data_IF_323147648809
#
_entry.id   IF_323147648809
#
_cell.length_a   1.000
_cell.length_b   1.000
_cell.length_c   1.000
_cell.angle_alpha   90.00
_cell.angle_beta   90.00
_cell.angle_gamma   90.00
#
_symmetry.space_group_name_H-M   'P 1'
#
loop_
_entity.id
_entity.type
_entity.pdbx_description
1 polymer ?
#
# COMPACT_ATOMS: atom_id res chain seq x y z
N UNK A 1 5.98 63.07 -63.07
CA UNK A 1 5.04 61.50 -63.41
C UNK A 1 5.69 60.51 -62.66
N UNK A 2 6.92 60.25 -63.27
CA UNK A 2 7.84 59.02 -62.60
C UNK A 2 8.01 59.30 -60.98
N UNK A 3 8.22 60.25 -60.47
CA UNK A 3 8.83 60.22 -59.01
C UNK A 3 7.55 60.01 -58.50
N UNK A 4 6.17 60.38 -58.36
CA UNK A 4 5.18 60.07 -57.67
C UNK A 4 4.67 58.64 -57.89
N UNK A 5 4.87 58.16 -58.77
CA UNK A 5 4.70 56.87 -58.99
C UNK A 5 5.72 56.17 -57.97
N UNK A 6 6.65 56.19 -57.91
CA UNK A 6 8.34 55.97 -57.15
C UNK A 6 7.94 55.91 -55.89
N UNK A 7 7.51 57.14 -55.38
CA UNK A 7 6.84 57.14 -53.85
C UNK A 7 5.48 56.62 -53.31
N UNK A 8 4.80 56.20 -54.36
CA UNK A 8 3.23 55.16 -54.13
C UNK A 8 4.04 53.92 -54.02
N UNK A 9 4.89 53.32 -54.80
CA UNK A 9 5.75 51.79 -54.83
C UNK A 9 6.08 51.89 -53.50
N UNK A 10 6.91 52.85 -53.14
CA UNK A 10 7.62 52.59 -52.12
C UNK A 10 6.47 52.74 -50.56
N UNK A 11 5.48 53.65 -50.68
CA UNK A 11 4.65 53.33 -49.49
C UNK A 11 3.95 51.62 -49.45
N UNK A 12 3.38 51.21 -51.16
CA UNK A 12 2.94 50.44 -50.61
C UNK A 12 3.94 48.95 -50.30
N UNK A 13 4.96 49.20 -50.69
CA UNK A 13 6.11 48.34 -50.65
C UNK A 13 5.96 48.19 -49.06
N UNK A 14 6.39 49.15 -48.14
CA UNK A 14 6.87 49.75 -46.76
C UNK A 14 5.43 49.30 -45.92
N UNK A 15 4.12 49.47 -46.35
CA UNK A 15 3.05 48.63 -45.86
C UNK A 15 2.69 47.58 -45.85
N UNK A 16 3.49 46.96 -47.00
CA UNK A 16 3.07 45.06 -46.90
C UNK A 16 4.82 44.49 -46.08
N UNK A 17 5.83 45.29 -46.11
CA UNK A 17 6.52 44.86 -45.15
C UNK A 17 6.18 44.97 -43.29
N UNK A 18 5.46 46.23 -42.94
CA UNK A 18 5.15 46.47 -41.65
C UNK A 18 3.86 45.21 -41.51
N UNK A 19 2.97 45.15 -42.74
CA UNK A 19 2.21 43.79 -42.44
C UNK A 19 3.20 42.78 -42.32
N UNK A 20 3.81 42.24 -43.01
CA UNK A 20 4.04 41.20 -42.72
C UNK A 20 5.29 40.96 -41.52
N UNK A 21 5.53 42.31 -41.18
CA UNK A 21 6.57 42.26 -39.73
C UNK A 21 5.84 41.87 -38.44
N UNK A 22 4.04 42.29 -38.93
CA UNK A 22 3.07 42.20 -37.35
C UNK A 22 2.69 41.08 -37.55
N UNK A 23 2.59 40.22 -38.41
CA UNK A 23 2.71 38.85 -38.77
C UNK A 23 3.23 37.74 -37.96
N UNK A 24 4.76 38.51 -38.19
CA UNK A 24 5.25 37.14 -37.68
C UNK A 24 6.02 37.41 -36.41
N UNK A 25 5.70 38.44 -35.80
CA UNK A 25 5.91 38.36 -34.17
C UNK A 25 4.52 37.95 -33.57
N UNK A 26 3.55 37.93 -34.37
CA UNK A 26 2.09 37.23 -33.90
C UNK A 26 2.52 35.67 -33.76
N UNK A 27 2.88 35.17 -34.91
CA UNK A 27 3.63 33.88 -35.10
C UNK A 27 4.53 33.15 -33.77
N UNK A 28 5.72 34.23 -34.03
CA UNK A 28 6.71 33.97 -33.08
C UNK A 28 5.93 33.93 -31.48
N UNK A 29 5.24 34.53 -30.83
CA UNK A 29 4.63 34.67 -29.76
C UNK A 29 3.39 33.58 -29.41
N UNK A 30 3.01 33.16 -30.59
CA UNK A 30 1.70 32.50 -30.69
C UNK A 30 2.61 30.36 -30.16
N UNK A 31 3.76 30.66 -31.26
CA UNK A 31 4.58 29.40 -31.08
C UNK A 31 5.03 29.16 -29.64
N UNK A 32 5.70 30.49 -29.04
CA UNK A 32 6.48 30.28 -27.40
C UNK A 32 4.99 30.19 -26.83
N UNK A 33 3.95 30.82 -26.62
CA UNK A 33 2.92 30.29 -25.91
C UNK A 33 2.38 29.01 -25.64
N UNK A 34 2.12 28.17 -26.97
CA UNK A 34 2.29 26.84 -27.41
C UNK A 34 2.89 25.98 -26.97
N UNK A 35 4.13 25.80 -27.22
CA UNK A 35 5.85 25.72 -26.86
C UNK A 35 5.45 25.71 -25.31
N UNK A 36 5.68 26.81 -24.49
CA UNK A 36 5.35 27.13 -23.28
C UNK A 36 3.74 25.85 -22.31
N UNK A 37 3.07 25.81 -23.16
CA UNK A 37 2.11 25.27 -22.65
C UNK A 37 2.04 23.61 -23.07
N UNK A 38 3.13 23.27 -23.52
CA UNK A 38 3.19 21.83 -24.35
C UNK A 38 3.98 21.16 -23.25
N UNK A 39 5.35 22.29 -22.79
CA UNK A 39 6.06 22.03 -21.80
C UNK A 39 5.57 21.79 -20.14
N UNK A 40 4.17 23.00 -19.83
CA UNK A 40 3.70 22.79 -18.82
C UNK A 40 2.70 21.25 -18.79
N UNK A 41 2.48 21.01 -19.92
CA UNK A 41 1.51 19.48 -20.24
C UNK A 41 2.27 18.50 -19.55
N UNK A 42 3.51 18.03 -20.12
CA UNK A 42 4.56 17.85 -20.40
C UNK A 42 5.17 17.39 -18.97
N UNK A 43 4.98 18.40 -18.39
CA UNK A 43 5.77 18.54 -16.53
C UNK A 43 4.41 17.84 -15.84
N UNK A 44 3.57 18.38 -15.90
CA UNK A 44 2.23 17.87 -15.19
C UNK A 44 2.10 16.26 -15.48
N UNK A 45 1.87 15.57 -16.84
CA UNK A 45 1.66 14.39 -17.28
C UNK A 45 2.89 13.59 -16.58
N UNK A 46 4.25 13.69 -16.82
CA UNK A 46 5.57 13.42 -15.31
C UNK A 46 5.01 13.40 -14.33
N UNK A 47 4.21 14.38 -13.54
CA UNK A 47 4.32 14.74 -12.21
C UNK A 47 3.32 13.30 -11.48
N UNK A 48 2.25 13.66 -12.31
CA UNK A 48 0.77 12.59 -12.22
C UNK A 48 1.35 10.84 -12.65
N UNK A 49 2.25 10.76 -13.48
CA UNK A 49 2.93 9.30 -13.56
C UNK A 49 3.49 9.31 -12.15
N UNK A 50 4.83 9.63 -11.88
CA UNK A 50 5.29 9.38 -10.57
C UNK A 50 4.27 9.70 -9.39
N UNK A 51 2.94 10.71 -8.79
CA UNK A 51 2.25 10.20 -8.25
C UNK A 51 1.52 9.15 -8.42
N UNK A 52 1.24 8.31 -9.35
CA UNK A 52 0.47 7.26 -9.84
C UNK A 52 1.27 6.04 -9.45
N UNK A 53 2.77 6.19 -9.64
CA UNK A 53 3.27 4.71 -8.83
C UNK A 53 3.40 5.00 -7.86
N UNK A 54 3.72 6.07 -6.95
CA UNK A 54 3.94 6.19 -5.56
C UNK A 54 2.04 5.60 -4.92
N UNK A 55 1.36 6.40 -5.06
CA UNK A 55 -0.22 6.08 -4.92
C UNK A 55 -0.40 4.34 -5.22
N UNK A 56 0.11 3.95 -6.11
CA UNK A 56 0.23 2.03 -6.48
C UNK A 56 0.88 1.42 -5.35
N UNK A 57 1.89 1.63 -4.86
CA UNK A 57 2.86 1.03 -4.35
C UNK A 57 2.48 1.54 -3.01
N UNK A 58 1.72 2.47 -2.34
CA UNK A 58 0.93 2.89 -1.46
C UNK A 58 -0.30 2.16 -1.18
N UNK A 59 -0.93 2.14 -1.96
CA UNK A 59 -2.13 0.85 -2.14
C UNK A 59 -1.71 -0.62 -1.45
N UNK A 60 -0.77 -0.43 -2.65
CA UNK A 60 -0.19 -2.53 -2.46
C UNK A 60 0.55 -2.18 -0.91
N UNK A 61 0.97 -1.60 -0.59
CA UNK A 61 1.30 -1.89 0.98
C UNK A 61 -0.10 -2.19 2.12
N UNK A 62 -0.90 -1.16 1.77
CA UNK A 62 -2.23 -0.70 2.80
C UNK A 62 -3.21 -1.72 2.62
N UNK A 63 -3.37 -2.76 1.11
CA UNK A 63 -3.91 -4.25 1.21
C UNK A 63 -3.28 -4.76 1.60
N UNK A 64 -1.98 -5.33 1.68
CA UNK A 64 -0.82 -6.41 2.23
C UNK A 64 -1.23 -6.41 3.88
N UNK A 65 -1.06 -4.92 4.19
CA UNK A 65 -1.83 -4.40 6.12
C UNK A 65 -2.92 -5.14 6.26
N UNK A 66 -3.90 -5.02 5.20
CA UNK A 66 -5.28 -4.67 5.83
C UNK A 66 -5.46 -6.60 5.79
N UNK A 67 -4.96 -7.31 4.81
CA UNK A 67 -5.27 -8.66 4.27
C UNK A 67 -4.30 -9.42 5.25
N UNK A 68 -3.12 -8.76 6.05
CA UNK A 68 -2.35 -9.16 7.06
C UNK A 68 -3.29 -9.40 8.57
N UNK A 69 -3.72 -8.10 8.68
CA UNK A 69 -4.59 -8.14 9.93
C UNK A 69 -6.29 -9.30 9.63
N UNK A 70 -6.91 -9.05 8.89
CA UNK A 70 -8.03 -9.70 8.65
C UNK A 70 -8.10 -11.17 8.30
N UNK A 71 -6.60 -11.51 7.99
CA UNK A 71 -6.25 -13.06 8.18
C UNK A 71 -6.37 -13.50 9.11
N UNK A 72 -5.76 -12.81 9.91
CA UNK A 72 -5.06 -12.56 11.35
C UNK A 72 -6.10 -12.67 12.24
N UNK A 73 -7.09 -12.12 12.63
CA UNK A 73 -8.70 -11.74 13.33
C UNK A 73 -9.20 -13.07 12.76
N UNK A 74 -9.42 -13.31 11.63
CA UNK A 74 -10.37 -14.43 10.98
C UNK A 74 -9.45 -15.92 11.60
N UNK A 75 -8.60 -16.04 10.87
CA UNK A 75 -8.06 -17.60 10.74
C UNK A 75 -7.37 -18.11 12.28
N UNK A 76 -6.31 -17.19 12.51
CA UNK A 76 -5.88 -17.18 13.82
C UNK A 76 -6.95 -17.72 15.17
N UNK A 77 -7.91 -16.52 15.36
CA UNK A 77 -9.07 -17.26 15.84
C UNK A 77 -9.82 -18.13 15.72
N UNK A 78 -10.79 -18.87 14.65
CA UNK A 78 -11.41 -19.36 14.65
C UNK A 78 -10.34 -20.71 14.51
N UNK A 79 -8.79 -20.99 14.50
CA UNK A 79 -8.15 -22.17 14.39
C UNK A 79 -7.80 -22.26 15.82
N UNK A 80 -7.56 -21.14 16.75
CA UNK A 80 -7.36 -21.52 17.92
C UNK A 80 -8.83 -21.88 18.79
N UNK A 81 -10.08 -21.28 18.08
CA UNK A 81 -11.42 -21.92 18.72
C UNK A 81 -11.40 -22.97 18.75
N UNK A 82 -10.93 -24.00 17.65
CA UNK A 82 -11.10 -25.57 16.90
C UNK A 82 -10.12 -26.08 17.59
N UNK A 83 -8.80 -26.28 18.08
CA UNK A 83 -8.01 -26.61 19.23
C UNK A 83 -8.53 -26.35 20.35
N UNK A 84 -9.21 -25.63 21.07
CA UNK A 84 -9.96 -25.51 22.18
C UNK A 84 -10.88 -26.30 22.68
N UNK A 85 -11.64 -26.31 21.68
CA UNK A 85 -12.43 -26.92 21.24
C UNK A 85 -12.43 -28.84 21.18
N UNK A 86 -11.44 -28.85 20.79
CA UNK A 86 -10.94 -29.99 20.35
C UNK A 86 -10.21 -30.76 21.29
N UNK A 87 -9.48 -30.07 22.55
CA UNK A 87 -9.31 -30.24 24.15
C UNK A 87 -10.22 -30.65 24.32
N UNK A 88 -11.28 -29.39 24.89
CA UNK A 88 -12.07 -30.06 25.61
C UNK A 88 -13.10 -31.46 25.28
N UNK A 89 -12.60 -31.82 24.24
CA UNK A 89 -13.66 -32.82 23.96
C UNK A 89 -12.96 -33.87 24.58
N UNK A 90 -11.54 -33.89 24.01
CA UNK A 90 -10.61 -35.32 24.53
C UNK A 90 -10.54 -35.23 25.57
N UNK A 91 -11.16 -34.24 27.02
CA UNK A 91 -11.17 -34.47 28.29
C UNK A 91 -12.60 -34.80 28.53
N UNK A 92 -13.72 -34.34 27.99
CA UNK A 92 -15.02 -35.22 27.89
C UNK A 92 -14.97 -36.50 27.61
N UNK A 93 -14.08 -36.78 26.68
CA UNK A 93 -14.00 -38.58 26.35
C UNK A 93 -14.33 -39.38 27.05
N UNK A 94 -14.93 -40.69 27.29
CA UNK A 94 -14.98 -41.71 28.03
C UNK A 94 -13.53 -42.28 27.59
N UNK A 95 -12.92 -42.87 28.51
CA UNK A 95 -11.47 -43.32 28.22
C UNK A 95 -11.31 -44.80 27.85
N UNK A 96 -12.72 -45.84 27.82
CA UNK A 96 -13.03 -46.52 26.81
C UNK A 96 -13.38 -46.49 25.66
N UNK A 97 -13.43 -45.23 24.88
CA UNK A 97 -13.14 -44.87 23.08
C UNK A 97 -12.11 -44.24 22.83
N UNK A 98 -11.16 -45.24 22.93
CA UNK A 98 -10.02 -45.15 22.28
C UNK A 98 -9.38 -44.50 20.27
N UNK A 99 -11.09 -44.95 19.87
CA UNK A 99 -11.22 -44.93 18.40
C UNK A 99 -11.04 -43.04 18.31
N UNK A 100 -12.49 -42.64 19.24
CA UNK A 100 -12.55 -41.43 18.97
C UNK A 100 -11.70 -40.51 19.93
N UNK A 101 -10.94 -40.75 21.18
CA UNK A 101 -9.68 -40.44 21.40
C UNK A 101 -8.24 -40.03 20.36
N UNK A 102 -8.63 -41.06 19.56
CA UNK A 102 -7.32 -41.00 18.43
C UNK A 102 -7.76 -40.11 17.35
N UNK A 103 -8.92 -40.20 17.10
CA UNK A 103 -9.45 -39.23 16.45
C UNK A 103 -9.77 -37.45 16.41
N UNK A 104 -9.61 -37.32 17.50
CA UNK A 104 -9.81 -35.95 18.21
C UNK A 104 -8.38 -35.23 18.21
N UNK A 105 -7.36 -36.30 18.77
CA UNK A 105 -5.96 -36.31 18.70
C UNK A 105 -5.07 -35.64 17.49
N UNK A 106 -5.73 -36.61 16.03
CA UNK A 106 -5.62 -36.59 15.07
C UNK A 106 -6.20 -34.59 14.57
N UNK A 107 -7.44 -34.65 14.84
CA UNK A 107 -7.97 -33.25 14.23
C UNK A 107 -7.25 -32.71 15.08
N UNK A 108 -6.94 -32.24 16.37
CA UNK A 108 -6.17 -31.59 16.99
C UNK A 108 -4.89 -31.21 16.53
N UNK A 109 -3.99 -32.13 16.45
CA UNK A 109 -3.04 -32.01 15.91
C UNK A 109 -2.42 -31.20 13.78
N UNK A 110 -3.68 -31.53 13.29
CA UNK A 110 -4.08 -30.98 12.02
C UNK A 110 -4.44 -29.53 12.29
N UNK A 111 -5.13 -29.18 13.03
CA UNK A 111 -5.62 -27.79 13.17
C UNK A 111 -3.93 -27.18 13.88
N UNK A 112 -3.85 -27.25 14.55
CA UNK A 112 -2.55 -27.01 15.35
C UNK A 112 -1.12 -26.80 14.34
N UNK A 113 -1.34 -27.59 13.19
CA UNK A 113 -0.33 -27.67 12.12
C UNK A 113 -0.79 -26.22 11.21
N UNK A 114 -2.16 -26.47 10.55
CA UNK A 114 -3.02 -25.33 10.18
C UNK A 114 -2.33 -23.95 10.41
N UNK A 115 -2.40 -23.77 12.08
CA UNK A 115 -2.14 -22.38 12.77
C UNK A 115 -0.99 -21.91 12.43
N UNK A 116 -0.13 -23.20 12.56
CA UNK A 116 1.61 -22.83 12.74
C UNK A 116 1.82 -22.29 10.71
N UNK A 117 1.19 -23.13 9.77
CA UNK A 117 1.54 -22.64 8.14
C UNK A 117 0.42 -21.13 7.75
N UNK A 118 -0.39 -20.98 8.70
CA UNK A 118 -1.32 -19.59 8.49
C UNK A 118 -0.18 -18.49 9.26
N UNK A 119 0.72 -18.88 10.13
CA UNK A 119 1.27 -17.82 10.84
C UNK A 119 2.75 -17.67 10.09
N UNK A 120 2.76 -18.97 9.29
CA UNK A 120 3.97 -18.71 8.89
C UNK A 120 3.90 -17.78 7.00
N UNK A 121 2.72 -17.94 6.53
CA UNK A 121 1.98 -17.16 5.74
C UNK A 121 2.20 -15.91 5.86
N UNK A 122 1.27 -15.47 6.73
CA UNK A 122 1.26 -14.59 7.55
C UNK A 122 2.85 -13.39 7.84
N UNK A 123 3.99 -14.28 8.17
CA UNK A 123 5.19 -13.89 8.21
C UNK A 123 5.82 -13.61 7.22
N UNK A 124 5.29 -14.12 5.87
CA UNK A 124 6.18 -14.06 4.70
C UNK A 124 5.22 -12.80 3.96
N UNK A 125 4.01 -12.09 4.43
CA UNK A 125 3.31 -11.17 4.06
C UNK A 125 3.69 -9.84 4.58
N UNK A 126 4.65 -10.37 6.18
CA UNK A 126 4.98 -9.12 7.02
C UNK A 126 6.03 -8.34 6.19
N UNK A 127 6.42 -6.73 5.99
CA UNK A 127 7.48 -6.12 5.49
C UNK A 127 8.87 -6.74 6.32
N UNK A 128 9.77 -6.59 5.71
CA UNK A 128 11.23 -6.87 6.62
C UNK A 128 11.37 -6.13 7.59
N UNK A 129 10.77 -4.68 7.45
CA UNK A 129 11.20 -3.84 8.59
C UNK A 129 10.51 -3.60 10.02
N UNK A 130 9.22 -4.52 9.61
CA UNK A 130 8.51 -4.52 11.23
C UNK A 130 9.12 -5.63 11.86
N UNK A 131 9.89 -6.32 10.88
CA UNK A 131 10.83 -8.22 11.62
C UNK A 131 11.51 -7.62 12.75
N UNK A 132 12.11 -6.10 12.72
CA UNK A 132 12.68 -5.63 13.80
C UNK A 132 12.68 -5.77 15.32
N UNK A 133 11.31 -5.66 15.93
CA UNK A 133 10.55 -5.78 16.81
C UNK A 133 10.89 -6.88 17.68
N UNK A 134 11.91 -7.18 18.47
CA UNK A 134 12.33 -8.65 19.08
C UNK A 134 12.90 -8.22 20.52
N UNK A 135 12.80 -9.13 21.09
CA UNK A 135 13.07 -8.96 22.76
C UNK A 135 11.74 -8.26 23.80
N UNK A 136 12.17 -7.63 24.31
CA UNK A 136 11.55 -6.66 25.81
C UNK A 136 10.18 -5.86 25.04
N UNK A 137 10.28 -5.24 24.16
CA UNK A 137 9.05 -4.67 23.09
C UNK A 137 8.26 -5.15 22.35
N UNK A 138 8.55 -6.34 22.09
CA UNK A 138 7.75 -7.00 21.42
C UNK A 138 6.39 -7.82 22.62
N UNK A 139 7.39 -8.61 23.48
CA UNK A 139 6.38 -9.13 25.16
C UNK A 139 5.46 -8.07 24.90
N UNK A 140 6.12 -6.80 25.49
CA UNK A 140 5.22 -6.48 26.50
C UNK A 140 4.07 -5.38 25.68
N UNK A 141 4.53 -5.09 23.93
CA UNK A 141 3.01 -5.08 22.72
C UNK A 141 2.42 -6.17 23.34
N UNK A 142 2.58 -6.96 22.86
CA UNK A 142 1.83 -8.50 22.77
C UNK A 142 1.17 -8.57 24.19
N UNK A 143 1.38 -8.44 25.59
CA UNK A 143 0.77 -8.20 26.29
C UNK A 143 -0.43 -6.85 26.73
N UNK A 144 -0.16 -6.07 25.92
CA UNK A 144 -0.87 -4.48 25.74
C UNK A 144 -1.84 -5.41 24.49
N UNK A 145 -1.51 -5.64 23.32
CA UNK A 145 -2.48 -6.45 22.80
C UNK A 145 -3.49 -7.13 23.13
N UNK A 146 -3.05 -8.13 23.80
CA UNK A 146 -4.29 -9.24 23.97
C UNK A 146 -5.09 -8.32 25.55
N UNK A 147 -4.72 -7.81 26.46
CA UNK A 147 -5.17 -6.64 26.99
C UNK A 147 -6.07 -6.25 26.93
N UNK A 148 -6.13 -5.45 25.74
CA UNK A 148 -7.24 -4.74 24.57
C UNK A 148 -7.96 -5.38 24.08
N UNK A 149 -7.46 -6.44 23.55
CA UNK A 149 -8.65 -7.20 22.84
C UNK A 149 -9.43 -8.41 24.16
N UNK A 150 -8.87 -9.07 24.59
CA UNK A 150 -9.91 -9.48 25.76
C UNK A 150 -10.18 -9.10 26.86
N UNK A 151 -10.08 -7.90 26.97
CA UNK A 151 -10.37 -7.17 28.86
C UNK A 151 -9.69 -8.03 29.62
N UNK A 152 -8.89 -8.88 29.64
CA UNK A 152 -8.00 -9.92 30.62
C UNK A 152 -6.85 -8.81 30.73
N UNK A 153 -6.74 -8.58 32.39
CA UNK A 153 -5.44 -8.29 33.00
C UNK A 153 -4.37 -8.90 33.46
N UNK A 154 -3.60 -8.72 32.46
CA UNK A 154 -2.09 -9.43 32.30
C UNK A 154 -1.18 -8.55 32.98
N UNK A 155 -0.79 -8.89 34.28
CA UNK A 155 0.54 -8.47 34.78
C UNK A 155 1.83 -9.08 34.21
N UNK A 156 2.62 -8.30 33.46
CA UNK A 156 3.99 -8.61 33.06
C UNK A 156 5.40 -8.30 34.02
N UNK A 157 5.86 -9.23 34.87
CA UNK A 157 7.14 -9.66 35.73
C UNK A 157 7.90 -9.72 34.91
N UNK A 158 8.81 -8.76 34.88
CA UNK A 158 9.96 -9.24 34.21
C UNK A 158 11.52 -9.92 34.85
N UNK A 159 11.70 -9.91 35.99
CA UNK A 159 12.59 -10.22 36.53
C UNK A 159 13.81 -9.43 36.75
N UNK A 160 15.29 -9.83 36.84
CA UNK A 160 16.37 -9.31 36.31
C UNK A 160 16.45 -9.39 34.66
N UNK A 161 15.65 -9.03 33.88
CA UNK A 161 15.94 -8.70 32.59
C UNK A 161 16.93 -7.48 32.17
N UNK A 162 17.70 -7.70 31.61
CA UNK A 162 18.76 -6.60 30.96
C UNK A 162 18.16 -5.73 30.24
#
# INVERSE_FOLDING_TARGET
LSLSIYSGLIIILAFFLRLQSENQLTYEELNRSLHNASLKLVKANLELQDYAVMAKQQAEMNERRRLTREIHDTLAYTLTNLVMMLEAALDLTPGDCGVLQKHLQLTRDQALKGLADVRRALQALRPLEMAKVTGLPAITNLVKTFTNATQIKVSLNLGDAP
#
